data_IF_614500648331
#
_entry.id   IF_614500648331
#
_cell.length_a   1.000
_cell.length_b   1.000
_cell.length_c   1.000
_cell.angle_alpha   90.00
_cell.angle_beta   90.00
_cell.angle_gamma   90.00
#
_symmetry.space_group_name_H-M   'P 1'
#
loop_
_entity.id
_entity.type
_entity.pdbx_description
1 polymer ?
#
# COMPACT_ATOMS: atom_id res chain seq x y z
N UNK A 1 5.90 3.15 13.86
CA UNK A 1 5.04 2.98 12.77
C UNK A 1 4.73 1.74 12.69
N UNK A 2 2.95 0.97 12.65
CA UNK A 2 2.72 0.16 12.15
C UNK A 2 2.57 -0.22 10.56
N UNK A 3 2.07 -1.74 10.39
CA UNK A 3 1.90 -1.74 9.03
C UNK A 3 0.90 -1.59 8.34
N UNK A 4 -0.24 -1.36 9.33
CA UNK A 4 -1.40 -0.76 9.08
C UNK A 4 -1.28 0.96 9.48
N UNK A 5 -0.81 1.29 10.16
CA UNK A 5 -0.54 3.07 9.66
C UNK A 5 -0.10 3.67 8.61
N UNK A 6 1.38 2.44 8.14
CA UNK A 6 1.69 2.41 6.47
C UNK A 6 0.77 2.70 5.61
N UNK A 7 -0.19 1.58 5.60
CA UNK A 7 -1.31 1.34 4.24
C UNK A 7 -1.98 2.71 4.69
N UNK A 8 -2.12 3.30 5.70
CA UNK A 8 -3.09 4.49 6.06
C UNK A 8 -2.78 5.65 5.30
N UNK A 9 -1.29 5.94 5.91
CA UNK A 9 -0.48 7.00 5.17
C UNK A 9 -0.33 6.75 3.58
N UNK A 10 0.47 5.77 3.03
CA UNK A 10 0.12 5.94 1.62
C UNK A 10 -0.98 6.07 0.83
N UNK A 11 -2.71 5.41 1.69
CA UNK A 11 -3.51 6.11 0.57
C UNK A 11 -3.72 7.54 1.03
N UNK A 12 -3.44 7.98 2.38
CA UNK A 12 -3.85 9.76 2.27
C UNK A 12 -2.96 10.54 1.45
N UNK A 13 -1.69 10.14 1.17
CA UNK A 13 -0.89 10.86 0.01
C UNK A 13 -1.48 10.22 -1.45
N UNK A 14 -1.90 9.28 -1.56
CA UNK A 14 -2.86 8.88 -2.54
C UNK A 14 -3.99 9.77 -3.10
N UNK A 15 -4.65 10.13 -1.79
CA UNK A 15 -5.64 10.97 -1.54
C UNK A 15 -5.69 12.17 -1.83
N UNK A 16 -4.32 13.36 -1.04
CA UNK A 16 -3.64 14.16 -1.74
C UNK A 16 -3.39 14.11 -3.05
N UNK A 17 -2.93 13.77 -3.32
CA UNK A 17 -2.35 13.84 -5.05
C UNK A 17 -3.12 13.25 -5.90
N UNK A 18 -4.80 12.88 -5.63
CA UNK A 18 -5.72 13.17 -6.82
C UNK A 18 -6.61 13.97 -6.55
N UNK A 19 -6.75 14.41 -5.20
CA UNK A 19 -7.18 15.81 -5.28
C UNK A 19 -6.74 17.12 -5.84
N UNK A 20 -4.78 16.92 -5.74
CA UNK A 20 -4.46 17.79 -6.61
C UNK A 20 -4.06 17.91 -7.86
N UNK A 21 -4.41 16.68 -8.52
CA UNK A 21 -4.76 16.37 -9.85
C UNK A 21 -6.52 16.59 -10.44
N UNK A 22 -7.05 17.26 -9.28
CA UNK A 22 -8.62 17.49 -9.55
C UNK A 22 -9.63 15.76 -9.74
N UNK A 23 -8.82 14.98 -9.49
CA UNK A 23 -9.15 13.55 -9.01
C UNK A 23 -10.10 13.14 -7.88
N UNK A 24 -10.83 12.28 -8.28
CA UNK A 24 -11.89 11.35 -7.32
C UNK A 24 -10.94 10.32 -7.04
N UNK A 25 -10.89 10.04 -5.17
CA UNK A 25 -10.11 8.87 -4.61
C UNK A 25 -11.75 7.95 -4.10
N UNK A 26 -11.27 6.95 -4.23
CA UNK A 26 -10.23 6.39 -5.51
C UNK A 26 -10.81 5.84 -6.67
N UNK A 27 -9.77 6.63 -7.76
CA UNK A 27 -9.60 6.21 -8.56
C UNK A 27 -8.71 5.25 -9.94
N UNK A 28 -8.48 5.36 -11.22
CA UNK A 28 -7.48 4.37 -12.11
C UNK A 28 -6.07 4.58 -11.64
N UNK A 29 -5.66 5.99 -11.67
CA UNK A 29 -4.80 6.10 -11.47
C UNK A 29 -4.01 6.05 -9.78
N UNK A 30 -4.49 6.38 -8.76
CA UNK A 30 -4.64 6.48 -7.53
C UNK A 30 -5.74 5.23 -6.94
N UNK A 31 -5.24 3.86 -6.65
CA UNK A 31 -5.96 2.88 -6.39
C UNK A 31 -5.52 2.78 -4.23
N UNK A 32 -6.93 2.60 -4.25
CA UNK A 32 -6.99 2.07 -2.69
C UNK A 32 -5.74 1.03 -2.23
N UNK A 33 -5.16 1.40 -1.40
CA UNK A 33 -4.27 0.12 -1.04
C UNK A 33 -4.76 -0.41 0.29
N UNK A 34 -4.80 -2.10 0.45
CA UNK A 34 -5.58 -2.53 1.60
C UNK A 34 -4.09 -3.58 1.97
N UNK A 35 -4.06 -3.50 3.32
CA UNK A 35 -3.25 -4.25 4.13
C UNK A 35 -2.86 -5.47 3.40
N UNK A 36 -3.36 -6.27 2.93
CA UNK A 36 -3.45 -7.69 2.40
C UNK A 36 -2.51 -7.51 1.05
N UNK A 37 -2.63 -6.19 0.00
CA UNK A 37 -1.87 -6.41 -0.84
C UNK A 37 -0.80 -5.38 -0.31
N UNK A 38 0.04 -4.92 0.50
CA UNK A 38 1.01 -4.44 1.06
C UNK A 38 1.28 -5.49 1.57
N UNK A 39 1.08 -6.36 2.41
CA UNK A 39 1.82 -7.87 2.85
C UNK A 39 2.53 -8.27 1.54
N UNK A 40 1.53 -9.05 0.71
CA UNK A 40 1.94 -9.80 -0.81
C UNK A 40 3.72 -8.79 -1.39
N UNK A 41 3.76 -7.74 -0.97
CA UNK A 41 4.86 -7.34 -1.76
C UNK A 41 6.41 -7.55 -0.38
N UNK A 42 6.09 -7.76 1.11
CA UNK A 42 7.06 -7.80 1.88
C UNK A 42 8.16 -8.78 1.50
N UNK A 43 7.81 -10.04 1.04
CA UNK A 43 8.17 -10.95 0.62
C UNK A 43 9.36 -11.04 -0.53
N UNK A 44 8.71 -9.67 -1.28
CA UNK A 44 9.51 -9.24 -2.75
C UNK A 44 10.83 -8.34 -2.28
N UNK A 45 10.51 -7.70 -1.35
CA UNK A 45 11.18 -6.68 -0.69
C UNK A 45 12.34 -6.98 0.45
N UNK A 46 11.95 -8.14 0.90
CA UNK A 46 13.20 -8.75 1.76
C UNK A 46 13.48 -10.26 1.33
N UNK A 47 13.67 -10.20 0.00
CA UNK A 47 13.92 -11.34 0.45
C UNK A 47 13.13 -12.68 0.50
N UNK A 48 12.74 -13.70 -0.53
CA UNK A 48 11.67 -14.86 -0.10
C UNK A 48 12.27 -16.00 1.12
N UNK A 49 13.82 -15.80 1.06
CA UNK A 49 14.00 -16.57 1.93
C UNK A 49 13.63 -16.54 3.38
N UNK A 50 13.85 -14.94 3.76
CA UNK A 50 13.87 -14.72 4.84
C UNK A 50 11.87 -14.62 5.39
N UNK A 51 11.58 -14.64 4.71
CA UNK A 51 9.75 -14.03 4.23
C UNK A 51 8.92 -15.43 4.69
N UNK A 52 9.19 -16.55 5.04
CA UNK A 52 8.22 -17.78 5.17
C UNK A 52 7.17 -17.40 5.53
N UNK A 53 7.17 -16.76 6.28
CA UNK A 53 5.84 -16.19 7.47
C UNK A 53 4.56 -15.38 6.44
N UNK A 54 5.08 -14.71 5.37
CA UNK A 54 4.74 -14.05 4.70
C UNK A 54 3.96 -14.29 3.05
N UNK A 55 4.36 -15.64 2.88
CA UNK A 55 4.37 -16.64 1.80
C UNK A 55 2.99 -17.51 2.14
N UNK A 56 1.92 -17.56 3.02
CA UNK A 56 1.26 -18.43 3.25
C UNK A 56 0.03 -18.30 2.54
#
# INVERSE_FOLDING_TARGET
MSSLAMVDYINAERKAKAEAEGLTFPCKRYRKLSHDNFLKKVPKVLGENDCRKFLR
#
